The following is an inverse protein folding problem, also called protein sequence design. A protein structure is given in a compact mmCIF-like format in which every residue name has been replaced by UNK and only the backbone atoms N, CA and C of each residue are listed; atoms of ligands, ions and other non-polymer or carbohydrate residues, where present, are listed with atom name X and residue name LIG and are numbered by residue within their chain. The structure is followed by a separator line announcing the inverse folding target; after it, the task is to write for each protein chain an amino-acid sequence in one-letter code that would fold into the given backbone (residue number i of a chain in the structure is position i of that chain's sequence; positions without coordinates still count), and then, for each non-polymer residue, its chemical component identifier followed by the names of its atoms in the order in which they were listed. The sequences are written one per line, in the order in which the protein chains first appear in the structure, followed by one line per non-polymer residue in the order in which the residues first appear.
data_IF_036244881126
#
_entry.id   IF_036244881126
#
_cell.length_a   1.000
_cell.length_b   1.000
_cell.length_c   1.000
_cell.angle_alpha   90.00
_cell.angle_beta   90.00
_cell.angle_gamma   90.00
#
_symmetry.space_group_name_H-M   'P 1'
#
loop_
_entity.id
_entity.type
_entity.pdbx_description
1 polymer ?
#
# COMPACT_ATOMS: atom_id res chain seq x y z
N UNK A 1 28.74 -39.14 -8.50
CA UNK A 1 27.71 -39.12 -8.24
C UNK A 1 27.50 -37.71 -7.32
N UNK A 2 26.73 -37.31 -8.37
CA UNK A 2 26.61 -35.55 -8.51
C UNK A 2 25.53 -35.17 -7.24
N UNK A 3 25.55 -34.43 -6.09
CA UNK A 3 24.32 -34.59 -5.45
C UNK A 3 23.46 -33.28 -6.20
N UNK A 4 22.22 -33.81 -6.28
CA UNK A 4 21.04 -32.76 -6.78
C UNK A 4 20.82 -31.31 -5.66
N UNK A 5 21.11 -30.59 -6.34
CA UNK A 5 20.81 -29.25 -4.76
C UNK A 5 19.46 -28.84 -4.15
N UNK A 6 19.29 -29.33 -3.39
CA UNK A 6 18.23 -29.33 -2.79
C UNK A 6 17.21 -27.72 -3.03
N UNK A 7 16.35 -28.27 -3.07
CA UNK A 7 15.32 -27.09 -3.67
C UNK A 7 14.78 -25.87 -2.34
N UNK A 8 15.90 -26.01 -1.60
CA UNK A 8 15.41 -24.90 -0.66
C UNK A 8 16.40 -23.56 -0.98
N UNK A 9 17.43 -23.83 -1.77
CA UNK A 9 18.36 -22.55 -2.23
C UNK A 9 17.69 -21.80 -3.38
N UNK A 10 16.37 -22.00 -3.59
CA UNK A 10 15.69 -21.70 -4.83
C UNK A 10 15.11 -20.12 -4.34
N UNK A 11 14.69 -20.07 -2.64
CA UNK A 11 14.01 -19.04 -2.03
C UNK A 11 14.73 -17.69 -2.50
N UNK A 12 15.25 -16.92 -3.32
CA UNK A 12 16.09 -15.96 -4.07
C UNK A 12 15.41 -14.55 -2.88
N UNK A 13 16.26 -14.21 -2.23
CA UNK A 13 15.89 -13.18 -1.30
C UNK A 13 16.27 -11.84 -0.89
N UNK A 14 16.99 -11.07 -2.36
CA UNK A 14 16.86 -9.99 -2.43
C UNK A 14 15.64 -8.93 -3.05
N UNK A 15 14.85 -9.88 -3.91
CA UNK A 15 14.04 -9.25 -4.22
C UNK A 15 12.29 -8.94 -3.43
N UNK A 16 12.39 -10.13 -2.41
CA UNK A 16 11.12 -9.73 -1.26
C UNK A 16 11.69 -8.84 -0.65
N UNK A 17 12.70 -8.83 0.05
CA UNK A 17 12.93 -7.64 0.76
C UNK A 17 12.95 -6.81 0.77
N UNK A 18 13.60 -6.56 -0.59
CA UNK A 18 13.21 -5.01 -1.54
C UNK A 18 11.74 -4.62 -1.83
N UNK A 19 11.24 -5.47 -1.83
CA UNK A 19 9.63 -4.97 -2.06
C UNK A 19 8.87 -4.52 -0.87
N UNK A 20 9.37 -5.27 0.30
CA UNK A 20 8.80 -5.51 1.28
C UNK A 20 9.03 -3.85 1.83
N UNK A 21 10.20 -3.36 1.83
CA UNK A 21 11.05 -1.83 2.14
C UNK A 21 10.14 -0.87 1.10
N UNK A 22 10.05 -1.20 0.03
CA UNK A 22 8.94 -0.04 -0.92
C UNK A 22 8.26 0.29 -0.44
N UNK A 23 7.25 -0.93 0.16
CA UNK A 23 5.97 -0.93 0.50
C UNK A 23 5.39 -0.43 1.86
N UNK A 24 6.91 -0.72 2.86
CA UNK A 24 6.52 -0.06 4.16
C UNK A 24 6.98 1.28 3.87
N UNK A 25 7.81 2.18 2.97
CA UNK A 25 8.47 3.05 2.75
C UNK A 25 7.00 4.03 2.21
N UNK A 26 6.45 3.63 1.49
CA UNK A 26 5.51 3.91 1.12
C UNK A 26 4.31 4.31 1.52
N UNK A 27 4.05 3.61 2.56
CA UNK A 27 3.11 3.86 3.74
C UNK A 27 3.61 4.36 4.81
N UNK A 28 4.78 4.52 4.38
CA UNK A 28 5.31 5.52 5.86
C UNK A 28 4.93 7.36 5.36
N UNK A 29 4.95 7.27 4.16
CA UNK A 29 4.74 8.62 3.46
C UNK A 29 3.15 8.65 3.36
N UNK A 30 2.72 7.93 3.28
CA UNK A 30 0.83 7.89 3.42
C UNK A 30 0.81 8.18 4.83
N UNK A 31 1.30 7.74 5.73
CA UNK A 31 0.88 7.68 7.00
C UNK A 31 1.13 8.99 7.56
N UNK A 32 1.95 9.12 6.94
CA UNK A 32 2.50 11.09 7.46
C UNK A 32 1.42 11.87 7.04
N UNK A 33 1.35 11.80 5.63
CA UNK A 33 0.34 12.80 4.97
C UNK A 33 -1.16 12.35 5.95
N UNK A 34 -1.99 11.44 5.73
CA UNK A 34 -2.78 11.32 6.70
C UNK A 34 -2.52 12.01 8.12
N UNK A 35 -1.68 11.37 8.63
CA UNK A 35 -1.76 12.31 10.07
C UNK A 35 -1.41 13.40 10.33
N UNK A 36 -1.03 14.48 9.03
CA UNK A 36 -1.07 15.56 9.30
C UNK A 36 -2.69 16.24 8.76
N UNK A 37 -3.09 15.63 7.56
CA UNK A 37 -4.18 16.02 7.58
C UNK A 37 -5.48 15.44 7.96
N UNK A 38 -4.92 14.86 9.34
CA UNK A 38 -6.16 14.81 10.49
C UNK A 38 -6.16 15.97 11.15
N UNK A 39 -4.85 16.41 11.98
CA UNK A 39 -4.80 17.09 13.41
C UNK A 39 -5.05 18.53 12.79
N UNK A 40 -5.71 18.73 11.87
CA UNK A 40 -6.06 20.04 11.62
C UNK A 40 -5.46 21.24 12.02
N UNK A 41 -6.25 23.03 12.12
CA UNK A 41 -5.21 24.01 12.12
C UNK A 41 -4.67 23.86 13.92
N UNK A 42 -3.23 22.82 14.18
CA UNK A 42 -2.73 22.94 15.37
C UNK A 42 -1.05 23.28 15.41
N UNK A 43 -0.89 23.37 16.63
CA UNK A 43 0.68 24.14 16.39
C UNK A 43 1.67 23.17 15.93
N UNK A 44 2.95 23.03 15.51
CA UNK A 44 3.93 22.06 14.94
C UNK A 44 3.86 21.49 15.91
N UNK A 45 3.86 21.32 16.84
CA UNK A 45 4.00 19.87 17.63
C UNK A 45 3.09 18.85 17.60
N UNK A 46 1.73 19.17 17.05
CA UNK A 46 0.19 18.38 17.27
C UNK A 46 0.45 18.06 15.78
N UNK A 47 1.10 18.47 14.66
CA UNK A 47 1.60 18.39 13.47
C UNK A 47 2.25 17.40 13.09
N UNK A 48 3.70 17.22 13.88
CA UNK A 48 4.50 16.07 14.28
C UNK A 48 4.07 14.92 14.73
N UNK A 49 2.90 15.27 16.01
CA UNK A 49 2.52 13.88 16.75
C UNK A 49 1.66 13.27 15.90
N UNK A 50 1.26 14.27 14.80
CA UNK A 50 -0.31 13.35 13.89
C UNK A 50 0.12 12.75 13.24
N UNK A 51 1.58 13.39 12.38
CA UNK A 51 2.29 12.45 11.34
C UNK A 51 2.99 11.29 11.65
N UNK A 52 3.49 10.86 13.11
CA UNK A 52 3.68 9.73 13.36
C UNK A 52 2.89 9.11 13.91
N UNK A 53 1.70 9.49 14.19
CA UNK A 53 0.94 8.52 14.63
C UNK A 53 0.18 7.73 13.22
N UNK A 54 0.37 8.94 12.57
CA UNK A 54 -0.44 8.00 10.85
C UNK A 54 0.86 7.44 10.67
N UNK A 55 1.84 7.42 10.85
CA UNK A 55 2.70 6.38 10.45
C UNK A 55 2.79 5.33 11.28
N UNK A 56 2.06 5.47 12.57
CA UNK A 56 2.28 4.07 13.49
C UNK A 56 1.29 3.12 12.76
N UNK A 57 0.26 4.13 12.72
CA UNK A 57 -0.88 2.75 12.14
C UNK A 57 -0.89 2.53 10.98
N UNK A 58 -0.35 3.24 10.06
CA UNK A 58 -0.41 3.04 8.20
C UNK A 58 0.27 2.09 8.13
N UNK A 59 1.49 1.90 8.71
CA UNK A 59 2.59 0.90 8.12
C UNK A 59 2.52 -0.35 8.22
N UNK A 60 1.69 -1.09 9.49
CA UNK A 60 1.90 -2.57 9.29
C UNK A 60 0.71 -2.81 7.93
N UNK A 61 -0.34 -1.66 7.74
CA UNK A 61 -1.39 -2.12 6.51
C UNK A 61 -0.46 -2.10 5.56
N UNK A 62 0.65 -1.61 5.66
CA UNK A 62 1.23 -1.22 4.03
C UNK A 62 2.41 -2.61 4.29
N UNK A 63 3.08 -3.36 5.14
CA UNK A 63 3.51 -4.89 5.43
C UNK A 63 2.63 -5.97 5.17
N UNK A 64 1.09 -6.00 5.45
CA UNK A 64 0.39 -7.26 5.48
C UNK A 64 0.38 -7.06 3.55
N UNK A 65 0.01 -5.70 2.84
CA UNK A 65 0.13 -5.71 1.44
C UNK A 65 1.27 -6.17 1.18
N UNK A 66 2.11 -6.02 1.23
CA UNK A 66 3.70 -6.72 0.42
C UNK A 66 3.42 -7.99 0.87
N UNK A 67 2.82 -8.49 1.84
CA UNK A 67 2.79 -9.85 1.89
C UNK A 67 1.70 -10.73 1.39
N UNK A 68 0.73 -9.74 1.15
CA UNK A 68 -0.50 -10.31 -0.03
C UNK A 68 -0.04 -10.35 -1.40
N UNK A 69 1.47 -9.73 -1.59
CA UNK A 69 2.05 -9.40 -3.26
C UNK A 69 1.78 -8.00 -3.98
N UNK A 70 0.96 -7.15 -3.01
CA UNK A 70 0.57 -5.65 -3.40
C UNK A 70 1.89 -5.28 -4.20
N UNK A 71 1.55 -4.24 -5.48
CA UNK A 71 2.63 -3.58 -5.48
C UNK A 71 2.74 -2.34 -5.41
N UNK A 72 3.77 -1.74 -5.22
CA UNK A 72 4.13 0.05 -4.71
C UNK A 72 2.98 0.80 -5.56
N UNK A 73 3.42 0.53 -7.40
CA UNK A 73 3.23 2.14 -7.93
C UNK A 73 1.59 1.78 -8.38
N UNK A 74 1.21 0.81 -8.71
CA UNK A 74 -0.61 0.66 -8.52
C UNK A 74 -1.23 1.09 -6.93
N UNK A 75 -0.50 1.04 -5.99
CA UNK A 75 -0.93 1.25 -4.70
C UNK A 75 -1.20 2.64 -4.72
N UNK A 76 0.20 3.64 -5.19
CA UNK A 76 0.58 4.91 -5.06
C UNK A 76 -0.59 5.88 -5.92
N UNK A 77 -0.45 5.08 -7.10
CA UNK A 77 -1.40 5.41 -8.33
C UNK A 77 -3.20 5.76 -7.86
N UNK A 78 -3.45 4.31 -7.21
CA UNK A 78 -4.65 4.73 -6.31
C UNK A 78 -4.90 5.40 -5.46
N UNK A 79 -4.10 5.53 -4.40
CA UNK A 79 -3.89 6.47 -3.33
C UNK A 79 -4.04 7.84 -3.55
N UNK A 80 -3.54 7.99 -4.86
CA UNK A 80 -3.40 9.36 -5.43
C UNK A 80 -4.58 9.39 -6.14
N UNK A 81 -4.90 9.10 -6.65
CA UNK A 81 -6.33 9.46 -7.43
C UNK A 81 -7.46 9.43 -6.01
N UNK A 82 -7.32 8.66 -5.67
CA UNK A 82 -8.43 8.52 -3.91
C UNK A 82 -8.14 10.15 -3.06
N UNK A 83 -6.82 10.75 -3.19
CA UNK A 83 -6.56 11.57 -2.76
C UNK A 83 -7.08 12.88 -3.29
N UNK A 84 -7.31 12.76 -5.15
CA UNK A 84 -7.58 13.63 -5.69
C UNK A 84 -9.45 13.79 -5.07
N UNK A 85 -9.81 12.97 -5.51
CA UNK A 85 -11.11 12.93 -5.48
C UNK A 85 -12.08 12.93 -4.20
N UNK A 86 -11.57 12.52 -2.54
CA UNK A 86 -11.50 12.82 -1.60
C UNK A 86 -11.27 14.68 -0.94
N UNK A 87 -9.88 15.34 -1.65
CA UNK A 87 -9.73 16.40 -1.76
C UNK A 87 -10.53 17.03 -2.69
N UNK A 88 -11.41 17.12 -3.80
CA UNK A 88 -12.53 17.43 -4.40
C UNK A 88 -13.81 17.25 -3.84
N UNK A 89 -14.28 16.46 -3.00
CA UNK A 89 -15.15 16.00 -2.53
C UNK A 89 -15.24 17.01 -1.30
N UNK A 90 -14.05 16.97 -0.58
CA UNK A 90 -14.27 17.90 0.64
C UNK A 90 -14.00 19.44 0.40
N UNK A 91 -13.47 20.27 -0.84
CA UNK A 91 -14.05 21.51 -1.25
C UNK A 91 -15.16 21.90 -0.82
N UNK A 92 -16.24 21.02 -1.31
CA UNK A 92 -17.72 20.86 -0.98
C UNK A 92 -18.58 20.83 0.11
N UNK A 93 -17.62 20.10 1.54
CA UNK A 93 -18.19 20.05 2.47
C UNK A 93 -17.27 20.55 3.19
N UNK A 94 -16.30 21.47 3.08
CA UNK A 94 -15.64 22.23 4.21
C UNK A 94 -14.73 21.37 5.07
N UNK A 95 -14.46 20.13 4.73
CA UNK A 95 -13.80 18.95 5.54
C UNK A 95 -12.47 18.41 4.61
N UNK A 96 -11.79 19.75 3.97
CA UNK A 96 -10.51 18.80 2.81
C UNK A 96 -9.69 17.79 3.36
N UNK A 97 -9.05 18.16 4.63
CA UNK A 97 -7.97 17.33 4.98
C UNK A 97 -8.69 15.68 5.77
N UNK A 98 -10.03 15.79 6.10
CA UNK A 98 -9.98 14.43 6.52
C UNK A 98 -10.49 14.15 5.18
N UNK A 99 -11.63 14.24 4.36
CA UNK A 99 -11.76 13.39 3.25
C UNK A 99 -10.49 12.98 2.38
N UNK A 100 -9.70 13.95 2.28
CA UNK A 100 -8.53 13.98 1.31
C UNK A 100 -7.49 12.69 1.89
N UNK A 101 -7.77 12.73 3.21
CA UNK A 101 -6.53 11.06 3.91
C UNK A 101 -7.65 10.20 3.98
N UNK A 102 -8.69 10.43 4.31
CA UNK A 102 -10.13 8.70 3.94
C UNK A 102 -10.01 8.56 2.26
N UNK A 103 -9.73 9.41 1.57
CA UNK A 103 -9.83 9.31 0.03
C UNK A 103 -8.48 8.08 -0.36
N UNK A 104 -7.21 8.76 0.60
CA UNK A 104 -5.41 8.43 0.13
C UNK A 104 -5.82 6.87 0.39
N UNK A 105 -6.00 6.47 2.41
CA UNK A 105 -6.32 5.29 2.55
C UNK A 105 -7.39 4.52 1.62
N UNK A 106 -8.56 5.00 1.42
CA UNK A 106 -9.11 4.15 0.82
C UNK A 106 -8.85 3.90 -0.72
N UNK A 107 -8.21 4.64 -1.55
CA UNK A 107 -7.40 4.71 -2.92
C UNK A 107 -6.31 3.65 -2.46
N UNK A 108 -4.94 3.61 -1.77
CA UNK A 108 -4.22 2.61 -0.94
C UNK A 108 -4.42 1.53 -1.29
N UNK A 109 -5.38 1.35 -0.28
CA UNK A 109 -6.45 0.00 -0.07
C UNK A 109 -6.46 -0.92 -1.17
N UNK A 110 -7.52 -0.22 -1.72
CA UNK A 110 -8.25 -0.70 -2.89
C UNK A 110 -6.95 -1.00 -3.95
N UNK A 111 -6.12 -0.15 -4.24
CA UNK A 111 -4.83 -0.40 -5.26
C UNK A 111 -4.26 -1.44 -4.90
N UNK A 112 -3.81 -1.69 -3.50
CA UNK A 112 -3.16 -2.67 -2.67
C UNK A 112 -3.72 -3.91 -3.10
N UNK A 113 -4.90 -4.30 -2.56
CA UNK A 113 -5.98 -5.43 -2.48
C UNK A 113 -6.50 -5.92 -3.84
N UNK A 114 -6.79 -5.14 -4.37
CA UNK A 114 -7.74 -5.35 -5.94
C UNK A 114 -7.12 -5.88 -6.66
N UNK A 115 -6.17 -4.86 -7.82
CA UNK A 115 -4.89 -5.51 -8.61
C UNK A 115 -4.40 -6.73 -8.14
N UNK A 116 -3.94 -6.51 -6.37
CA UNK A 116 -3.52 -8.16 -6.48
C UNK A 116 -4.19 -9.18 -6.55
N UNK A 117 -5.64 -9.27 -6.15
CA UNK A 117 -6.88 -10.15 -6.38
C UNK A 117 -7.02 -10.57 -7.68
N UNK A 118 -7.44 -9.83 -8.47
CA UNK A 118 -7.80 -9.85 -9.82
C UNK A 118 -6.58 -10.04 -11.00
N UNK A 119 -5.54 -9.65 -11.10
CA UNK A 119 -4.56 -10.09 -11.25
C UNK A 119 -3.55 -11.15 -11.32
N UNK A 120 -3.83 -11.70 -10.35
CA UNK A 120 -2.77 -12.60 -9.84
C UNK A 120 -3.65 -14.31 -9.67
N UNK A 121 -4.80 -14.24 -9.14
CA UNK A 121 -5.96 -15.15 -9.81
C UNK A 121 -6.28 -15.67 -11.05
N UNK A 122 -6.70 -14.62 -12.16
CA UNK A 122 -6.83 -15.41 -13.59
C UNK A 122 -5.51 -15.75 -14.03
N UNK A 123 -3.62 -15.32 -13.70
CA UNK A 123 -2.48 -15.73 -14.90
C UNK A 123 -2.26 -17.10 -13.35
N UNK A 124 -2.94 -17.86 -12.34
CA UNK A 124 -2.74 -19.08 -11.85
C UNK A 124 -3.76 -19.95 -12.71
N UNK A 125 -4.83 -19.46 -12.55
CA UNK A 125 -6.02 -20.01 -13.01
C UNK A 125 -5.48 -20.68 -14.63
N UNK A 126 -5.16 -19.84 -15.58
CA UNK A 126 -4.69 -19.84 -16.62
C UNK A 126 -3.57 -20.77 -16.94
N UNK A 127 -2.43 -20.63 -15.95
CA UNK A 127 -1.32 -21.63 -15.62
C UNK A 127 -1.23 -22.95 -15.52
N UNK A 128 -2.50 -23.05 -14.69
CA UNK A 128 -3.12 -24.31 -14.66
C UNK A 128 -3.14 -25.18 -15.37
N UNK A 129 -4.32 -24.39 -16.08
CA UNK A 129 -5.26 -25.09 -17.71
C UNK A 129 -4.25 -25.22 -18.64
N UNK A 130 -2.72 -24.32 -18.55
CA UNK A 130 -1.98 -25.27 -19.39
C UNK A 130 -1.10 -25.91 -19.30
N UNK A 131 -1.42 -26.23 -18.75
CA UNK A 131 -0.36 -27.82 -17.67
C UNK A 131 -1.46 -28.82 -17.55
N UNK A 132 -2.69 -28.73 -18.31
CA UNK A 132 -3.57 -30.00 -17.67
C UNK A 132 -3.66 -30.24 -19.68
N UNK A 133 -3.61 -29.53 -20.44
CA UNK A 133 -2.96 -29.87 -22.33
C UNK A 133 -2.06 -30.54 -22.36
#
# INVERSE_FOLDING_TARGET
MASRPTTWEAVQPPTFLRRLGQMAFLWVILGSIVGICTVGAGGTILLIAGGIAGVVVLVPVGVILALLGARWPETLACATAGFLVGAGAGLFLESVGTLAATGLIFGGLVGGTFLAVFYRLPRMLLKRLATQS
#
